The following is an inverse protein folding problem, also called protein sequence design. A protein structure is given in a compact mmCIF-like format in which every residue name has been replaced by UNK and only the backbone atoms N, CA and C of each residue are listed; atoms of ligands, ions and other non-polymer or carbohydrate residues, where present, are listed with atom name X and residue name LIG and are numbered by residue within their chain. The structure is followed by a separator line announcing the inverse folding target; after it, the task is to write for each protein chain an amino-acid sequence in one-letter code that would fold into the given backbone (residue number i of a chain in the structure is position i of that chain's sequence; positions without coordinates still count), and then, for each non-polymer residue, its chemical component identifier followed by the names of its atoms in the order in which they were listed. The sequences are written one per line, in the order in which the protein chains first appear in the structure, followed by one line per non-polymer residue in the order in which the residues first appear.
data_IF_671808698922
#
_entry.id   IF_671808698922
#
_cell.length_a   1.000
_cell.length_b   1.000
_cell.length_c   1.000
_cell.angle_alpha   90.00
_cell.angle_beta   90.00
_cell.angle_gamma   90.00
#
_symmetry.space_group_name_H-M   'P 1'
#
loop_
_entity.id
_entity.type
_entity.pdbx_description
1 polymer ?
#
# COMPACT_ATOMS: atom_id res chain seq x y z
N UNK A 1 -8.34 24.12 3.63
CA UNK A 1 -8.34 22.82 3.67
C UNK A 1 -8.92 22.34 5.16
N UNK A 2 -10.00 21.70 5.69
CA UNK A 2 -10.16 20.91 6.46
C UNK A 2 -8.73 20.39 7.59
N UNK A 3 -8.49 20.88 8.71
CA UNK A 3 -8.09 20.03 9.85
C UNK A 3 -7.61 18.43 9.68
N UNK A 4 -8.07 17.72 8.83
CA UNK A 4 -8.23 16.17 8.57
C UNK A 4 -7.24 15.30 9.49
N UNK A 5 -7.56 15.09 10.52
CA UNK A 5 -6.25 14.30 11.18
C UNK A 5 -5.85 12.53 10.68
N UNK A 6 -7.17 12.02 10.32
CA UNK A 6 -7.16 11.07 10.01
C UNK A 6 -7.75 10.42 8.76
N UNK A 7 -7.64 9.80 7.76
CA UNK A 7 -9.02 9.86 6.71
C UNK A 7 -8.92 8.15 6.56
N UNK A 8 -10.10 7.29 6.29
CA UNK A 8 -9.61 6.59 5.55
C UNK A 8 -10.49 6.28 4.55
N UNK A 9 -10.18 6.07 3.32
CA UNK A 9 -10.54 5.84 1.81
C UNK A 9 -10.26 4.07 1.28
N UNK A 10 -11.83 3.84 1.07
CA UNK A 10 -11.84 2.46 0.68
C UNK A 10 -12.60 2.67 -0.70
N UNK A 11 -12.39 2.58 -1.56
CA UNK A 11 -12.86 2.79 -2.89
C UNK A 11 -12.26 1.74 -3.59
N UNK A 12 -13.32 1.40 -5.10
CA UNK A 12 -13.17 0.37 -5.93
C UNK A 12 -12.15 1.24 -6.78
N UNK A 13 -12.71 2.47 -7.35
CA UNK A 13 -12.18 3.30 -8.52
C UNK A 13 -12.53 4.83 -8.20
N UNK A 14 -11.13 5.37 -8.93
CA UNK A 14 -11.18 7.08 -8.92
C UNK A 14 -11.00 7.66 -7.27
N UNK A 15 -10.03 7.25 -6.94
CA UNK A 15 -9.89 8.13 -5.59
C UNK A 15 -8.98 9.21 -5.52
N UNK A 16 -8.85 9.87 -6.69
CA UNK A 16 -7.81 10.86 -7.06
C UNK A 16 -8.69 12.41 -6.68
N UNK A 17 -9.78 12.81 -7.03
CA UNK A 17 -10.18 14.06 -6.20
C UNK A 17 -10.64 13.58 -4.52
N UNK A 18 -10.70 13.12 -4.24
CA UNK A 18 -10.88 12.38 -2.98
C UNK A 18 -9.21 12.83 -2.18
N UNK A 19 -8.29 11.99 -2.45
CA UNK A 19 -7.11 12.52 -2.50
C UNK A 19 -6.20 13.44 -2.70
N UNK A 20 -6.84 14.61 -3.72
CA UNK A 20 -6.65 15.53 -3.92
C UNK A 20 -7.22 16.40 -3.14
N UNK A 21 -7.77 16.32 -2.18
CA UNK A 21 -8.85 17.56 -1.48
C UNK A 21 -8.42 17.06 0.16
N UNK A 22 -7.62 16.20 0.34
CA UNK A 22 -7.17 15.49 2.08
C UNK A 22 -5.73 15.51 2.11
N UNK A 23 -4.76 15.82 1.02
CA UNK A 23 -3.67 16.23 0.96
C UNK A 23 -2.71 16.90 2.38
N UNK A 24 -3.79 17.68 2.97
CA UNK A 24 -3.12 18.18 4.52
C UNK A 24 -3.25 16.95 6.08
N UNK A 25 -3.86 15.81 5.45
CA UNK A 25 -3.74 14.25 6.23
C UNK A 25 -2.42 13.84 6.93
N UNK A 26 -2.55 13.85 8.43
CA UNK A 26 -1.62 13.11 9.51
C UNK A 26 -1.80 11.35 9.53
N UNK A 27 -2.82 10.57 9.24
CA UNK A 27 -2.79 9.76 9.14
C UNK A 27 -3.99 9.11 7.95
N UNK A 28 -3.48 8.22 6.77
CA UNK A 28 -3.81 7.65 5.85
C UNK A 28 -4.46 6.24 6.01
N UNK A 29 -5.48 5.94 5.71
CA UNK A 29 -5.74 4.44 4.98
C UNK A 29 -6.36 4.57 3.97
N UNK A 30 -5.58 4.09 3.44
CA UNK A 30 -6.19 3.69 2.30
C UNK A 30 -6.27 2.19 1.71
N UNK A 31 -7.34 2.26 0.98
CA UNK A 31 -7.91 0.57 0.33
C UNK A 31 -8.34 0.46 -0.60
N UNK A 32 -7.89 0.12 -1.92
CA UNK A 32 -8.07 0.01 -3.15
C UNK A 32 -8.28 -1.45 -3.85
N UNK A 33 -9.28 -1.82 -2.96
CA UNK A 33 -9.75 -3.60 -4.18
C UNK A 33 -9.36 -3.14 -5.49
N UNK A 34 -9.46 -2.58 -6.02
CA UNK A 34 -9.34 -2.50 -7.89
C UNK A 34 -8.93 -1.03 -8.30
N UNK A 35 -7.18 -0.87 -8.25
CA UNK A 35 -6.24 -0.11 -8.68
C UNK A 35 -6.45 -0.35 -10.65
N UNK A 36 -7.03 0.98 -10.76
CA UNK A 36 -6.40 2.04 -12.25
C UNK A 36 -4.62 2.77 -12.22
N UNK A 37 -4.19 2.78 -13.59
CA UNK A 37 -3.08 3.88 -13.44
C UNK A 37 -3.52 5.57 -12.96
N UNK A 38 -4.63 5.82 -13.54
CA UNK A 38 -5.29 7.19 -13.13
C UNK A 38 -6.05 7.01 -11.78
N UNK A 39 -5.95 5.99 -10.83
CA UNK A 39 -6.57 6.55 -9.54
C UNK A 39 -5.62 7.23 -8.47
N UNK A 40 -4.43 7.55 -8.73
CA UNK A 40 -3.59 8.38 -7.91
C UNK A 40 -3.10 9.95 -8.28
N UNK A 41 -3.83 10.67 -7.76
CA UNK A 41 -3.26 12.11 -8.27
C UNK A 41 -2.11 12.71 -8.51
N UNK A 42 -2.29 13.19 -9.76
CA UNK A 42 0.29 13.41 -9.93
C UNK A 42 -0.65 14.99 -9.42
N UNK A 43 0.78 15.23 -8.97
CA UNK A 43 1.10 16.31 -8.40
C UNK A 43 0.25 17.05 -6.52
N UNK A 44 -0.10 15.92 -6.11
CA UNK A 44 -0.48 16.10 -4.90
C UNK A 44 0.68 15.35 -4.11
N UNK A 45 0.79 16.50 -2.92
CA UNK A 45 1.68 16.17 -2.40
C UNK A 45 1.09 16.37 -0.12
N UNK A 46 1.16 14.99 0.10
CA UNK A 46 1.57 14.66 1.44
C UNK A 46 2.30 15.37 2.72
N UNK A 47 2.39 16.46 2.46
CA UNK A 47 3.06 17.29 3.84
C UNK A 47 3.55 16.96 5.02
N UNK A 48 2.28 16.42 5.42
CA UNK A 48 2.04 16.52 7.26
C UNK A 48 1.28 14.86 7.13
N UNK A 49 1.67 14.21 6.49
CA UNK A 49 1.29 12.93 6.22
C UNK A 49 2.25 11.87 7.13
N UNK A 50 2.23 11.77 8.38
CA UNK A 50 2.78 10.86 9.13
C UNK A 50 2.66 9.45 9.09
N UNK A 51 1.46 8.74 8.83
CA UNK A 51 1.34 7.58 9.30
C UNK A 51 0.40 6.95 7.63
N UNK A 52 0.98 6.24 7.44
CA UNK A 52 0.15 5.65 5.59
C UNK A 52 0.07 4.16 5.99
N UNK A 53 -0.98 3.48 6.11
CA UNK A 53 -1.52 2.04 5.42
C UNK A 53 -2.03 2.41 4.20
N UNK A 54 -1.48 1.07 3.45
CA UNK A 54 -2.15 0.34 2.01
C UNK A 54 -2.54 -0.45 2.46
N UNK A 55 -3.68 -0.76 1.85
CA UNK A 55 -4.49 -2.08 1.36
C UNK A 55 -4.60 -2.10 -0.15
N UNK A 56 -4.72 -3.21 -0.73
CA UNK A 56 -4.76 -3.81 -1.88
C UNK A 56 -4.96 -5.04 -2.55
N UNK A 57 -5.34 -5.49 -3.70
CA UNK A 57 -5.17 -6.86 -3.81
C UNK A 57 -4.86 -7.00 -5.46
N UNK A 58 -4.14 -5.54 -5.59
CA UNK A 58 -3.72 -5.49 -7.58
C UNK A 58 -2.43 -5.74 -7.59
N UNK A 59 -2.55 -6.05 -8.88
CA UNK A 59 -0.99 -6.86 -9.69
C UNK A 59 0.01 -5.28 -9.46
N UNK A 60 -0.66 -3.87 -10.08
CA UNK A 60 0.35 -2.77 -9.66
C UNK A 60 0.29 -2.15 -8.79
N UNK A 61 0.17 -2.75 -7.37
CA UNK A 61 0.12 -2.14 -5.85
C UNK A 61 1.14 -1.26 -5.84
N UNK A 62 2.88 -1.38 -6.18
CA UNK A 62 3.67 -1.15 -6.11
C UNK A 62 3.94 0.06 -7.03
N UNK A 63 3.03 0.85 -7.88
CA UNK A 63 3.33 1.88 -8.47
C UNK A 63 2.44 2.93 -7.75
N UNK A 64 1.64 2.43 -6.61
CA UNK A 64 0.90 3.55 -6.28
C UNK A 64 1.90 3.48 -4.69
N UNK A 65 2.84 2.49 -4.23
CA UNK A 65 3.33 2.64 -2.98
C UNK A 65 4.21 3.57 -3.23
N UNK A 66 4.53 3.54 -4.86
CA UNK A 66 5.93 4.65 -5.20
C UNK A 66 5.41 6.41 -5.09
N UNK A 67 4.23 6.03 -5.97
CA UNK A 67 4.01 7.44 -5.78
C UNK A 67 3.89 8.26 -4.47
N UNK A 68 2.79 7.27 -3.66
CA UNK A 68 2.62 8.08 -1.89
C UNK A 68 4.00 8.19 -1.66
N UNK A 69 5.15 7.06 -1.56
CA UNK A 69 6.20 7.67 -0.90
C UNK A 69 6.82 8.81 -1.23
N UNK A 70 6.90 8.92 -2.78
CA UNK A 70 7.27 10.27 -3.11
C UNK A 70 6.36 11.64 -2.58
N UNK A 71 5.50 11.36 -2.90
CA UNK A 71 4.53 12.30 -2.33
C UNK A 71 4.24 12.53 -0.75
N UNK A 72 5.07 11.82 0.00
CA UNK A 72 5.08 11.82 1.74
C UNK A 72 6.25 11.97 2.13
N UNK A 73 7.11 13.37 2.07
CA UNK A 73 8.35 13.55 2.63
C UNK A 73 8.48 13.36 4.04
N UNK A 74 7.47 13.26 4.68
CA UNK A 74 7.04 13.56 6.14
C UNK A 74 6.91 12.38 7.09
N UNK A 75 6.46 11.37 6.06
CA UNK A 75 6.24 9.72 6.30
C UNK A 75 6.68 9.24 7.56
N UNK A 76 6.76 8.65 8.53
CA UNK A 76 7.39 7.88 9.60
C UNK A 76 6.91 6.46 9.80
N UNK A 77 5.52 6.27 9.72
CA UNK A 77 5.11 4.57 9.39
C UNK A 77 4.32 4.42 8.42
N UNK A 78 5.04 3.32 7.84
CA UNK A 78 4.18 2.68 7.01
C UNK A 78 3.86 1.26 7.07
N UNK A 79 2.57 0.77 6.32
CA UNK A 79 1.99 -0.30 7.08
C UNK A 79 1.48 -1.05 5.71
N UNK A 80 1.64 -1.81 4.90
CA UNK A 80 1.13 -2.95 4.42
C UNK A 80 0.61 -4.14 4.52
N UNK A 81 -0.36 -4.23 3.94
CA UNK A 81 -1.40 -5.60 3.93
C UNK A 81 -2.00 -5.47 2.57
N UNK A 82 -1.59 -6.61 1.51
CA UNK A 82 -1.95 -7.12 0.32
C UNK A 82 -2.30 -8.50 0.68
N UNK A 83 -3.27 -8.28 -0.78
CA UNK A 83 -4.27 -9.80 -0.48
C UNK A 83 -3.91 -9.99 -1.64
N UNK A 84 -3.10 -11.06 -2.06
CA UNK A 84 -3.05 -11.79 -3.40
C UNK A 84 -4.10 -12.62 -3.54
N UNK A 85 -4.83 -12.03 -5.22
CA UNK A 85 -5.65 -13.09 -5.74
C UNK A 85 -4.23 -13.88 -6.56
N UNK A 86 -4.48 -15.39 -6.10
CA UNK A 86 -3.67 -16.06 -6.77
C UNK A 86 -3.99 -16.63 -8.62
N UNK A 87 -3.56 -15.35 -9.18
CA UNK A 87 -3.53 -15.66 -10.87
C UNK A 87 -1.92 -15.80 -11.51
N UNK A 88 -1.63 -17.02 -11.04
CA UNK A 88 -0.39 -17.36 -11.41
C UNK A 88 0.46 -16.68 -12.78
N UNK A 89 -0.04 -16.16 -13.08
CA UNK A 89 -0.43 -16.07 -14.79
C UNK A 89 -0.07 -14.55 -15.47
N UNK A 90 -0.61 -13.60 -14.01
CA UNK A 90 0.23 -12.06 -14.57
C UNK A 90 1.25 -11.47 -13.26
N UNK A 91 2.52 -12.10 -12.83
CA UNK A 91 3.59 -11.35 -12.24
C UNK A 91 3.44 -9.96 -12.92
N UNK A 92 3.67 -9.36 -11.84
CA UNK A 92 3.91 -7.66 -11.24
C UNK A 92 4.98 -7.47 -10.97
N UNK A 93 5.32 -7.31 -12.64
CA UNK A 93 6.96 -7.02 -12.09
C UNK A 93 7.24 -5.82 -11.69
N UNK A 94 7.74 -5.88 -10.50
CA UNK A 94 8.90 -5.04 -9.35
C UNK A 94 9.72 -4.56 -10.26
N UNK A 95 10.29 -2.84 -10.62
CA UNK A 95 11.37 -2.36 -11.50
C UNK A 95 11.60 -1.26 -10.20
N UNK A 96 12.89 -1.75 -9.67
CA UNK A 96 13.53 -0.59 -8.73
C UNK A 96 13.46 0.63 -9.49
N UNK A 97 12.96 1.37 -8.49
CA UNK A 97 12.98 3.27 -9.20
C UNK A 97 14.05 3.83 -9.10
N UNK A 98 14.36 4.36 -9.98
CA UNK A 98 15.19 5.08 -10.50
C UNK A 98 16.17 6.37 -9.32
N UNK A 99 15.09 6.85 -8.21
CA UNK A 99 15.06 7.62 -7.19
C UNK A 99 14.64 6.84 -6.18
N UNK A 100 15.52 7.26 -4.52
CA UNK A 100 14.74 6.65 -3.39
C UNK A 100 13.54 7.88 -2.95
N UNK A 101 12.80 7.48 -2.62
CA UNK A 101 11.63 8.79 -2.36
C UNK A 101 12.59 9.23 -0.65
N UNK A 102 12.06 10.24 -0.38
CA UNK A 102 13.38 11.12 0.42
C UNK A 102 12.37 11.05 1.71
N UNK A 103 11.18 10.40 1.89
CA UNK A 103 10.69 9.95 3.29
C UNK A 103 11.51 8.98 4.28
N UNK A 104 12.03 7.82 2.47
CA UNK A 104 12.84 6.57 3.33
C UNK A 104 14.07 7.24 3.65
N UNK A 105 14.96 8.31 2.91
CA UNK A 105 15.88 8.71 3.08
C UNK A 105 16.15 9.82 4.51
N UNK A 106 14.89 10.01 4.85
CA UNK A 106 15.01 11.52 6.30
C UNK A 106 14.04 11.10 7.03
N UNK A 107 12.87 10.63 7.29
CA UNK A 107 11.43 10.56 7.87
C UNK A 107 11.28 8.85 8.36
N UNK A 108 11.44 8.21 7.81
CA UNK A 108 10.71 6.61 8.03
C UNK A 108 11.36 5.57 8.91
N UNK A 109 10.54 5.85 10.17
CA UNK A 109 11.24 4.98 11.23
C UNK A 109 10.76 3.77 11.84
N UNK A 110 9.08 3.63 10.90
CA UNK A 110 8.85 2.05 11.05
C UNK A 110 7.91 1.67 10.28
N UNK A 111 8.21 0.42 9.53
CA UNK A 111 7.86 -0.55 8.67
C UNK A 111 7.45 -1.77 8.75
N UNK A 112 5.97 -1.44 8.70
CA UNK A 112 5.00 -3.24 8.92
C UNK A 112 4.48 -3.86 7.64
N UNK A 113 5.12 -4.78 7.73
CA UNK A 113 4.10 -5.76 6.22
C UNK A 113 3.17 -6.83 7.06
N UNK A 114 2.08 -6.82 6.39
CA UNK A 114 0.74 -7.95 6.96
C UNK A 114 0.61 -8.93 5.80
N UNK A 115 0.54 -10.17 5.82
CA UNK A 115 0.35 -11.32 4.79
C UNK A 115 1.79 -11.18 3.46
N UNK A 116 2.48 -10.92 4.17
CA UNK A 116 3.87 -10.95 3.53
C UNK A 116 3.45 -12.48 2.96
N UNK A 117 3.86 -12.94 1.65
CA UNK A 117 3.87 -14.09 1.32
C UNK A 117 5.46 -14.97 0.85
N UNK A 118 6.23 -14.06 0.79
CA UNK A 118 7.99 -13.99 0.64
C UNK A 118 7.92 -14.44 -0.70
N UNK A 119 7.51 -13.73 -1.96
CA UNK A 119 7.68 -13.99 -3.41
C UNK A 119 8.82 -13.14 -3.60
N UNK A 120 9.62 -13.30 -4.88
CA UNK A 120 10.24 -12.34 -5.33
C UNK A 120 10.17 -11.09 -5.13
N UNK A 121 9.15 -10.46 -5.66
CA UNK A 121 8.76 -8.89 -5.51
C UNK A 121 8.42 -8.68 -4.45
N UNK A 122 8.32 -9.30 -3.71
CA UNK A 122 7.71 -8.93 -2.19
C UNK A 122 9.14 -8.68 -1.34
N UNK A 123 10.11 -9.41 -1.48
CA UNK A 123 11.11 -9.52 -1.01
C UNK A 123 12.41 -8.54 -1.75
N UNK A 124 11.96 -8.27 -3.25
CA UNK A 124 12.99 -6.93 -3.12
C UNK A 124 12.04 -5.87 -2.58
N UNK A 125 10.97 -5.75 -2.55
CA UNK A 125 10.07 -4.25 -2.19
C UNK A 125 10.67 -3.91 -0.15
N UNK A 126 11.23 -5.27 -0.01
CA UNK A 126 11.59 -5.35 1.32
C UNK A 126 13.17 -5.01 1.36
N UNK A 127 13.56 -5.38 0.55
CA UNK A 127 15.02 -5.41 0.29
C UNK A 127 15.22 -3.92 0.29
N UNK A 128 14.60 -2.98 -0.67
CA UNK A 128 14.68 -1.77 -1.54
C UNK A 128 14.16 -0.89 -0.12
N UNK A 129 13.43 -0.93 0.61
CA UNK A 129 12.96 -0.29 1.66
C UNK A 129 13.93 -0.47 3.02
N UNK A 130 14.22 -1.50 3.22
CA UNK A 130 15.44 -1.48 4.33
C UNK A 130 16.94 -1.20 3.91
N UNK A 131 17.29 -1.12 2.71
CA UNK A 131 19.04 -1.03 1.96
C UNK A 131 18.42 1.02 2.31
N UNK A 132 16.95 1.60 1.74
CA UNK A 132 16.95 3.00 1.70
C UNK A 132 16.67 3.60 3.19
N UNK A 133 16.22 2.93 3.77
CA UNK A 133 15.11 3.24 5.18
C UNK A 133 16.42 3.97 5.94
N UNK A 134 17.30 4.91 5.80
CA UNK A 134 17.85 5.38 6.60
C UNK A 134 17.95 5.58 8.37
N UNK A 135 17.15 5.73 8.57
CA UNK A 135 16.00 6.73 9.96
C UNK A 135 15.17 5.23 10.04
N UNK A 136 15.04 4.06 9.93
CA UNK A 136 14.39 3.18 10.41
C UNK A 136 14.77 2.26 11.84
N UNK A 137 14.09 2.02 12.26
CA UNK A 137 13.38 1.41 13.90
C UNK A 137 13.32 0.70 14.73
N UNK A 138 12.38 0.01 13.50
CA UNK A 138 11.47 -1.20 13.55
C UNK A 138 10.76 -1.35 12.48
N UNK A 139 11.57 -2.52 12.03
CA UNK A 139 10.60 -3.50 11.08
C UNK A 139 9.57 -4.59 11.42
N UNK A 140 8.28 -4.70 11.18
CA UNK A 140 7.56 -6.06 11.57
C UNK A 140 6.97 -6.77 10.14
N UNK A 141 7.52 -8.14 9.73
CA UNK A 141 7.33 -8.83 9.13
C UNK A 141 6.44 -9.60 9.66
N UNK A 142 4.81 -10.12 8.96
CA UNK A 142 4.06 -11.07 9.41
C UNK A 142 3.54 -11.66 7.87
N UNK A 143 3.50 -13.20 8.05
CA UNK A 143 2.51 -14.47 6.94
C UNK A 143 1.48 -14.30 8.31
N UNK A 144 0.06 -14.11 7.84
CA UNK A 144 -1.05 -15.19 8.58
C UNK A 144 -0.88 -16.04 7.74
N UNK A 145 -1.14 -16.99 8.44
CA UNK A 145 -1.18 -18.40 8.14
C UNK A 145 -2.52 -18.65 7.86
N UNK A 146 -3.32 -18.55 6.76
CA UNK A 146 -4.49 -18.33 6.10
C UNK A 146 -4.91 -20.16 6.50
N UNK A 147 -5.19 -20.68 7.35
CA UNK A 147 -5.87 -21.36 7.40
C UNK A 147 -7.08 -21.63 6.83
N UNK A 148 -7.42 -22.37 5.57
CA UNK A 148 -8.38 -22.29 4.41
C UNK A 148 -9.75 -22.32 5.21
N UNK A 149 -10.30 -21.28 5.53
CA UNK A 149 -11.50 -20.90 5.73
C UNK A 149 -12.54 -21.51 4.63
N UNK A 150 -12.75 -22.67 4.33
CA UNK A 150 -13.77 -23.37 3.79
C UNK A 150 -15.03 -22.77 4.15
N UNK A 151 -15.29 -20.94 3.40
CA UNK A 151 -16.87 -21.38 3.76
C UNK A 151 -17.24 -20.22 2.58
N UNK A 152 -17.13 -20.59 1.29
CA UNK A 152 -17.92 -20.31 0.44
C UNK A 152 -19.24 -21.22 0.37
N UNK A 153 -20.39 -21.02 1.00
CA UNK A 153 -21.67 -21.07 1.33
C UNK A 153 -21.91 -22.65 0.38
N UNK A 154 -22.53 -23.58 -0.02
CA UNK A 154 -23.55 -24.56 -0.70
C UNK A 154 -24.27 -23.77 -1.59
N UNK A 155 -24.14 -23.52 -2.26
CA UNK A 155 -25.19 -22.80 -3.69
C UNK A 155 -25.41 -24.13 -4.58
N UNK A 156 -26.29 -25.06 -3.84
CA UNK A 156 -27.00 -25.71 -4.44
C UNK A 156 -28.29 -25.76 -5.08
N UNK A 157 -27.83 -25.33 -6.75
CA UNK A 157 -28.66 -25.36 -7.66
C UNK A 157 -29.75 -26.41 -7.77
N UNK A 158 -30.87 -26.15 -6.63
CA UNK A 158 -32.36 -27.29 -7.04
C UNK A 158 -32.37 -26.70 -8.90
N UNK A 159 -32.52 -27.46 -9.50
CA UNK A 159 -33.98 -27.30 -10.72
C UNK A 159 -33.92 -28.34 -11.62
N UNK A 160 -34.36 -28.59 -12.59
CA UNK A 160 -36.20 -28.63 -12.18
C UNK A 160 -36.51 -29.85 -11.65
#
# INVERSE_FOLDING_TARGET
MPNIVKANVIVNHGPSEILSAITSVKRLYLCLPSYSKDAYPVGSVFHRLVCLKICTSEIEWFNLLMCVLKDSPSLKALKLELFCVRDEEQRSCWNEPSSVPACLLSSLETFEWVNYEGTEEEKEVVAFILRSGRCLKKVNISSETTTPTRNLSACTRLKP
#
